data_IF_907283193211
#
_entry.id   IF_907283193211
#
_cell.length_a   1.000
_cell.length_b   1.000
_cell.length_c   1.000
_cell.angle_alpha   90.00
_cell.angle_beta   90.00
_cell.angle_gamma   90.00
#
_symmetry.space_group_name_H-M   'P 1'
#
loop_
_entity.id
_entity.type
_entity.pdbx_description
1 polymer ?
#
# COMPACT_ATOMS: atom_id res chain seq x y z
N UNK A 1 13.49 26.54 -38.51
CA UNK A 1 12.82 25.68 -39.31
C UNK A 1 11.07 25.62 -38.37
N UNK A 2 10.21 25.10 -39.50
CA UNK A 2 8.79 24.78 -39.31
C UNK A 2 9.07 23.93 -37.91
N UNK A 3 8.39 23.90 -37.05
CA UNK A 3 7.87 22.90 -36.13
C UNK A 3 7.08 21.70 -36.42
N UNK A 4 7.71 20.52 -36.52
CA UNK A 4 7.48 19.04 -36.92
C UNK A 4 6.11 18.50 -35.96
N UNK A 5 5.10 18.39 -35.87
CA UNK A 5 4.31 18.47 -34.69
C UNK A 5 4.35 17.31 -34.16
N UNK A 6 4.41 16.65 -33.15
CA UNK A 6 4.23 15.52 -32.66
C UNK A 6 3.51 14.31 -32.89
N UNK A 7 3.46 12.84 -33.58
CA UNK A 7 2.28 12.40 -33.99
C UNK A 7 1.08 12.59 -32.75
N UNK A 8 0.28 12.21 -32.97
CA UNK A 8 -1.23 12.55 -32.39
C UNK A 8 -1.15 11.20 -31.16
N UNK A 9 -1.07 10.10 -31.93
CA UNK A 9 -0.34 8.99 -30.86
C UNK A 9 0.55 9.04 -30.11
N UNK A 10 1.54 9.22 -30.43
CA UNK A 10 2.97 9.48 -29.12
C UNK A 10 2.64 10.76 -28.55
N UNK A 11 1.60 11.60 -28.72
CA UNK A 11 1.15 12.69 -27.62
C UNK A 11 0.76 11.65 -26.30
N UNK A 12 -0.43 11.28 -27.25
CA UNK A 12 -1.77 10.47 -26.60
C UNK A 12 -0.50 9.62 -25.97
N UNK A 13 0.15 8.73 -25.88
CA UNK A 13 0.71 7.93 -25.00
C UNK A 13 1.90 8.77 -24.43
N UNK A 14 2.23 9.27 -24.48
CA UNK A 14 3.09 10.36 -23.17
C UNK A 14 2.26 10.45 -21.93
N UNK A 15 1.19 11.14 -22.68
CA UNK A 15 -0.09 12.09 -21.89
C UNK A 15 -0.71 10.79 -20.77
N UNK A 16 -1.06 10.00 -21.55
CA UNK A 16 -1.86 8.60 -21.17
C UNK A 16 -0.75 8.04 -19.64
N UNK A 17 0.44 7.67 -19.97
CA UNK A 17 1.22 6.97 -19.73
C UNK A 17 2.03 8.50 -17.98
N UNK A 18 2.47 9.13 -18.37
CA UNK A 18 2.11 10.31 -17.41
C UNK A 18 0.77 10.69 -16.40
N UNK A 19 -0.36 10.25 -17.05
CA UNK A 19 -1.44 11.01 -16.41
C UNK A 19 -1.95 12.43 -16.21
N UNK A 20 -1.20 13.03 -16.88
CA UNK A 20 -0.72 14.55 -16.95
C UNK A 20 0.20 14.98 -15.57
N UNK A 21 0.92 14.07 -15.01
CA UNK A 21 1.83 14.25 -13.86
C UNK A 21 3.23 14.92 -14.14
N UNK A 22 4.20 15.49 -13.86
CA UNK A 22 5.18 16.06 -14.28
C UNK A 22 6.08 14.82 -13.19
N UNK A 23 6.89 14.26 -14.61
CA UNK A 23 7.63 13.50 -13.77
C UNK A 23 9.13 14.06 -13.21
N UNK A 24 9.58 14.97 -13.01
CA UNK A 24 10.27 16.05 -12.35
C UNK A 24 9.65 16.42 -10.86
N UNK A 25 8.48 17.10 -10.44
CA UNK A 25 7.50 16.79 -9.59
C UNK A 25 7.63 15.63 -9.10
N UNK A 26 7.05 14.88 -9.43
CA UNK A 26 7.15 13.27 -8.76
C UNK A 26 8.36 12.90 -8.62
N UNK A 27 9.76 12.81 -9.22
CA UNK A 27 10.95 12.72 -8.09
C UNK A 27 11.53 13.47 -7.67
N UNK A 28 11.52 14.36 -7.67
CA UNK A 28 11.64 15.02 -6.55
C UNK A 28 10.95 15.14 -5.26
N UNK A 29 9.60 15.03 -4.68
CA UNK A 29 8.98 15.41 -3.84
C UNK A 29 7.45 14.67 -3.83
N UNK A 30 7.63 13.61 -4.67
CA UNK A 30 6.36 12.27 -5.10
C UNK A 30 5.64 13.28 -4.90
N UNK A 31 5.21 13.96 -5.72
CA UNK A 31 4.13 15.09 -6.42
C UNK A 31 3.06 14.52 -7.05
N UNK A 32 2.16 13.68 -6.77
CA UNK A 32 0.78 13.13 -7.95
C UNK A 32 -0.18 13.86 -8.04
N UNK A 33 -0.22 14.68 -7.87
CA UNK A 33 -1.33 16.12 -8.25
C UNK A 33 -1.25 15.83 -9.62
N UNK A 34 -2.38 16.32 -10.21
CA UNK A 34 -2.51 16.56 -11.90
C UNK A 34 -2.14 18.01 -12.48
N UNK A 35 -1.22 17.98 -12.74
CA UNK A 35 -0.06 19.50 -13.50
C UNK A 35 -0.63 19.86 -14.79
N UNK A 36 -1.16 21.37 -14.83
CA UNK A 36 -0.58 22.12 -15.93
C UNK A 36 0.37 22.29 -16.51
N UNK A 37 0.42 21.91 -17.77
CA UNK A 37 1.50 21.57 -18.27
C UNK A 37 1.77 21.18 -20.00
N UNK A 38 2.96 20.75 -20.53
CA UNK A 38 3.11 20.30 -21.86
C UNK A 38 4.29 19.56 -22.24
N UNK A 39 4.30 18.69 -23.03
CA UNK A 39 5.47 17.99 -23.42
C UNK A 39 6.81 18.46 -23.92
N UNK A 40 7.69 18.01 -23.73
CA UNK A 40 9.04 18.40 -23.41
C UNK A 40 10.03 17.65 -24.31
N UNK A 41 10.77 18.15 -25.13
CA UNK A 41 11.98 17.52 -26.34
C UNK A 41 12.98 17.26 -25.36
N UNK A 42 13.46 15.88 -24.73
CA UNK A 42 14.58 15.74 -23.49
C UNK A 42 15.90 16.37 -24.06
N UNK A 43 15.85 16.14 -25.52
CA UNK A 43 17.48 16.42 -26.47
C UNK A 43 17.32 17.69 -26.35
N UNK A 44 16.66 18.16 -26.42
CA UNK A 44 16.27 19.78 -27.38
C UNK A 44 16.22 19.88 -28.61
N UNK A 45 16.20 18.66 -29.27
CA UNK A 45 15.61 18.65 -30.83
C UNK A 45 14.08 18.29 -31.08
N UNK A 46 13.81 19.88 -31.37
CA UNK A 46 12.07 19.52 -31.46
C UNK A 46 11.94 18.35 -32.71
N UNK A 47 12.59 18.29 -33.40
CA UNK A 47 12.96 17.23 -34.56
C UNK A 47 12.55 15.61 -33.92
N UNK A 48 12.66 15.21 -33.21
CA UNK A 48 13.19 14.45 -32.43
C UNK A 48 11.70 13.62 -31.68
N UNK A 49 10.97 13.38 -32.03
CA UNK A 49 9.45 12.76 -31.75
C UNK A 49 9.69 11.71 -31.27
N UNK A 50 10.45 10.96 -31.29
CA UNK A 50 11.07 9.69 -30.31
C UNK A 50 10.00 9.51 -29.27
N UNK A 51 8.82 8.71 -28.55
CA UNK A 51 8.81 8.58 -27.23
C UNK A 51 9.38 8.49 -25.96
N UNK A 52 10.97 7.46 -26.25
CA UNK A 52 11.65 7.87 -25.14
C UNK A 52 12.48 8.96 -25.21
N UNK A 53 12.17 9.94 -26.48
CA UNK A 53 12.64 11.31 -25.68
C UNK A 53 11.75 12.67 -25.05
N UNK A 54 10.29 12.19 -25.23
CA UNK A 54 9.52 13.19 -24.55
C UNK A 54 9.10 13.02 -23.02
N UNK A 55 9.02 14.03 -22.39
CA UNK A 55 8.20 13.70 -21.44
C UNK A 55 7.32 14.97 -21.25
N UNK A 56 6.41 14.34 -20.06
CA UNK A 56 5.14 15.81 -19.88
C UNK A 56 5.51 16.26 -18.47
N UNK A 57 5.99 17.63 -18.86
CA UNK A 57 6.60 18.36 -17.60
C UNK A 57 5.97 19.53 -17.15
N UNK A 58 5.19 20.16 -16.11
CA UNK A 58 4.55 20.94 -15.92
C UNK A 58 5.23 22.35 -15.83
N UNK A 59 4.38 23.29 -16.11
CA UNK A 59 5.36 24.70 -16.73
C UNK A 59 6.51 25.37 -16.08
N UNK A 60 6.11 24.98 -14.93
CA UNK A 60 7.56 25.33 -13.77
C UNK A 60 8.95 24.94 -14.31
N UNK A 61 8.88 23.14 -14.01
CA UNK A 61 9.74 22.30 -14.71
C UNK A 61 9.91 22.35 -15.91
N UNK A 62 9.37 22.91 -16.87
CA UNK A 62 9.69 22.47 -18.24
C UNK A 62 10.01 24.31 -18.46
N UNK A 63 10.13 25.22 -17.77
CA UNK A 63 11.20 26.34 -17.89
C UNK A 63 12.33 26.07 -17.79
N UNK A 64 12.54 25.86 -16.05
CA UNK A 64 13.66 25.12 -15.28
C UNK A 64 14.50 24.20 -16.35
N UNK A 65 13.99 23.07 -16.81
CA UNK A 65 14.76 22.07 -17.79
C UNK A 65 15.00 22.67 -19.15
N UNK A 66 14.43 23.71 -19.50
CA UNK A 66 14.72 24.23 -21.22
C UNK A 66 15.80 25.58 -20.74
N UNK A 67 15.58 25.91 -19.67
CA UNK A 67 16.35 27.37 -19.06
C UNK A 67 17.95 26.52 -19.12
N UNK A 68 18.77 27.38 -18.90
CA UNK A 68 19.95 27.22 -18.69
C UNK A 68 20.73 28.24 -17.61
N UNK A 69 20.76 27.89 -16.42
CA UNK A 69 21.01 28.52 -15.11
C UNK A 69 22.67 28.47 -14.95
N UNK A 70 23.32 29.48 -14.84
CA UNK A 70 25.01 29.71 -14.26
C UNK A 70 25.22 29.58 -12.61
N UNK A 71 23.96 29.09 -12.14
CA UNK A 71 24.54 29.88 -10.61
C UNK A 71 23.73 27.93 -9.97
N UNK A 72 22.99 27.64 -10.50
CA UNK A 72 22.72 25.91 -10.08
C UNK A 72 22.96 24.83 -11.09
N UNK A 73 23.34 23.50 -10.55
CA UNK A 73 23.18 22.53 -11.86
C UNK A 73 21.87 22.19 -12.35
N UNK A 74 21.73 22.32 -13.64
CA UNK A 74 20.56 22.31 -14.10
C UNK A 74 20.17 21.00 -14.61
N UNK A 75 19.02 20.73 -14.41
CA UNK A 75 18.83 19.26 -14.85
C UNK A 75 18.89 18.44 -15.98
N UNK A 76 19.19 17.39 -16.31
CA UNK A 76 20.35 16.68 -16.83
C UNK A 76 18.98 15.56 -17.52
N UNK A 77 18.93 15.54 -18.48
CA UNK A 77 18.47 14.13 -19.03
C UNK A 77 18.08 13.04 -19.28
N UNK A 78 18.89 12.71 -18.09
CA UNK A 78 19.41 10.76 -17.14
C UNK A 78 18.32 11.04 -16.16
N UNK A 79 18.94 12.04 -15.56
CA UNK A 79 17.64 12.19 -14.33
C UNK A 79 16.01 12.45 -14.68
N UNK A 80 15.97 13.39 -15.81
CA UNK A 80 14.22 13.46 -16.19
C UNK A 80 13.98 12.21 -16.89
N UNK A 81 14.82 10.99 -17.42
CA UNK A 81 14.35 9.85 -18.13
C UNK A 81 14.21 8.85 -16.38
N UNK A 82 15.31 8.95 -15.75
CA UNK A 82 14.55 8.54 -14.17
C UNK A 82 13.36 8.43 -14.08
N UNK A 83 13.28 9.92 -13.45
CA UNK A 83 12.25 10.23 -12.92
C UNK A 83 10.89 10.02 -13.93
N UNK A 84 10.84 9.80 -15.16
CA UNK A 84 10.29 9.40 -16.17
C UNK A 84 9.68 8.02 -15.69
N UNK A 85 10.62 7.18 -16.40
CA UNK A 85 10.59 5.63 -15.78
C UNK A 85 10.03 5.45 -14.50
N UNK A 86 10.64 6.14 -13.42
CA UNK A 86 9.79 5.40 -12.02
C UNK A 86 8.06 6.59 -11.81
N UNK A 87 7.74 7.55 -12.43
CA UNK A 87 6.36 7.90 -12.37
C UNK A 87 5.73 7.06 -12.96
N UNK A 88 6.38 6.43 -14.31
CA UNK A 88 5.45 4.97 -15.01
C UNK A 88 5.23 3.78 -14.64
N UNK A 89 6.33 3.56 -13.80
CA UNK A 89 5.92 2.41 -12.72
C UNK A 89 5.24 2.50 -12.22
N UNK A 90 5.05 3.30 -11.31
CA UNK A 90 4.25 3.30 -9.62
C UNK A 90 2.99 4.14 -10.63
N UNK A 91 2.58 4.53 -11.58
CA UNK A 91 1.68 4.80 -11.84
C UNK A 91 0.63 3.39 -12.53
N UNK A 92 1.68 3.00 -13.06
CA UNK A 92 1.09 1.57 -13.64
C UNK A 92 0.96 0.46 -12.58
N UNK A 93 1.61 0.57 -11.77
CA UNK A 93 1.43 -0.71 -10.61
C UNK A 93 0.18 -0.20 -9.50
N UNK A 94 0.19 1.30 -9.66
CA UNK A 94 -1.43 1.58 -8.74
C UNK A 94 -2.75 1.72 -9.57
N UNK A 95 -2.78 1.50 -10.95
CA UNK A 95 -3.59 1.20 -11.65
C UNK A 95 -3.91 -0.50 -12.55
N UNK A 96 -2.48 -1.09 -12.05
CA UNK A 96 -2.53 -2.58 -12.55
C UNK A 96 -3.07 -3.19 -11.56
N UNK A 97 -2.72 -2.89 -10.03
CA UNK A 97 -3.35 -3.37 -8.84
C UNK A 97 -5.07 -3.61 -8.77
N UNK A 98 -5.17 -4.60 -8.86
CA UNK A 98 -6.67 -4.71 -9.07
C UNK A 98 -7.53 -4.54 -7.59
N UNK A 99 -7.86 -3.22 -7.46
CA UNK A 99 -9.02 -3.01 -6.46
C UNK A 99 -9.75 -3.61 -6.67
N UNK A 100 -10.10 -5.15 -6.45
CA UNK A 100 -11.12 -5.89 -6.28
C UNK A 100 -11.89 -5.05 -5.13
N UNK A 101 -13.27 -4.32 -5.03
CA UNK A 101 -14.01 -4.15 -4.43
C UNK A 101 -15.15 -5.34 -3.93
N UNK A 102 -14.58 -5.51 -2.71
CA UNK A 102 -15.96 -6.57 -2.38
C UNK A 102 -15.55 -8.01 -2.39
N UNK A 103 -14.33 -8.71 -3.45
CA UNK A 103 -13.61 -9.88 -2.91
C UNK A 103 -12.18 -9.46 -3.44
N UNK A 104 -11.57 -9.20 -1.97
CA UNK A 104 -9.90 -9.42 -1.79
C UNK A 104 -9.48 -11.33 -2.69
N UNK A 105 -9.21 -10.90 -3.65
CA UNK A 105 -8.06 -11.96 -4.22
C UNK A 105 -6.76 -11.30 -3.47
N UNK A 106 -6.42 -12.81 -2.50
CA UNK A 106 -5.28 -12.31 -1.84
C UNK A 106 -4.02 -12.46 -2.68
N UNK A 107 -2.79 -11.90 -2.74
CA UNK A 107 -1.71 -11.82 -3.46
C UNK A 107 -1.51 -13.40 -3.57
N UNK A 108 -1.05 -14.48 -4.88
CA UNK A 108 -0.77 -15.48 -4.75
C UNK A 108 0.24 -15.92 -3.52
N UNK A 109 1.07 -14.99 -3.27
CA UNK A 109 2.28 -14.75 -2.55
C UNK A 109 2.35 -14.13 -1.44
N UNK A 110 1.43 -13.58 -0.79
CA UNK A 110 1.45 -12.70 0.58
C UNK A 110 1.41 -13.95 1.91
N UNK A 111 2.15 -14.01 2.09
CA UNK A 111 2.49 -15.22 3.27
C UNK A 111 1.91 -14.96 4.48
N UNK A 112 0.90 -13.54 5.20
CA UNK A 112 0.49 -12.93 6.25
C UNK A 112 -1.42 -12.94 5.71
N UNK A 113 -1.56 -12.07 4.40
CA UNK A 113 -2.74 -11.80 4.01
C UNK A 113 -3.95 -13.57 4.01
N UNK A 114 -5.39 -13.33 4.75
CA UNK A 114 -5.81 -14.77 4.65
C UNK A 114 -6.71 -14.61 5.58
N UNK A 115 -7.93 -15.69 6.02
CA UNK A 115 -8.72 -15.50 6.95
C UNK A 115 -7.96 -16.69 8.06
N UNK A 116 -7.61 -16.57 9.40
CA UNK A 116 -6.94 -17.49 10.62
C UNK A 116 -8.27 -17.81 11.31
N UNK A 117 -8.11 -19.15 11.27
CA UNK A 117 -9.37 -19.58 12.56
C UNK A 117 -8.72 -19.83 13.98
N UNK A 118 -8.96 -20.39 14.85
CA UNK A 118 -8.43 -20.40 16.08
C UNK A 118 -8.50 -21.44 16.33
N UNK A 119 -7.37 -22.34 16.95
CA UNK A 119 -7.03 -24.15 16.95
C UNK A 119 -7.29 -24.18 18.36
N UNK A 120 -8.03 -25.50 18.64
CA UNK A 120 -8.21 -26.31 20.04
C UNK A 120 -9.44 -25.31 20.71
N UNK A 121 -10.47 -24.27 20.41
CA UNK A 121 -10.80 -23.40 21.29
C UNK A 121 -12.38 -24.13 21.81
N UNK A 122 -12.42 -25.60 21.44
CA UNK A 122 -14.05 -26.28 22.04
C UNK A 122 -14.62 -25.07 21.61
N UNK A 123 -15.32 -24.21 22.64
CA UNK A 123 -16.86 -23.62 23.29
C UNK A 123 -16.36 -22.34 22.68
N UNK A 124 -15.53 -21.82 22.67
CA UNK A 124 -14.85 -20.30 21.92
C UNK A 124 -14.78 -20.69 21.12
N UNK A 125 -15.23 -19.53 20.40
CA UNK A 125 -14.21 -19.41 18.88
C UNK A 125 -13.92 -17.94 18.32
N UNK A 126 -12.91 -17.67 17.51
CA UNK A 126 -12.49 -16.86 17.38
C UNK A 126 -12.07 -16.49 15.52
N UNK A 127 -11.94 -15.55 14.74
CA UNK A 127 -11.46 -15.25 13.71
C UNK A 127 -10.74 -13.99 13.71
N UNK A 128 -9.58 -14.15 12.90
CA UNK A 128 -9.06 -12.77 12.42
C UNK A 128 -8.87 -13.24 10.52
N UNK A 129 -9.24 -12.16 10.28
CA UNK A 129 -9.02 -11.40 8.63
C UNK A 129 -7.96 -10.95 8.69
N UNK A 130 -6.27 -11.07 7.83
CA UNK A 130 -5.85 -10.02 6.98
C UNK A 130 -6.17 -9.56 5.98
N UNK A 131 -6.51 -8.56 5.67
CA UNK A 131 -6.54 -7.51 4.43
C UNK A 131 -5.56 -6.88 4.08
N UNK A 132 -4.65 -7.23 3.03
CA UNK A 132 -3.47 -6.36 2.21
C UNK A 132 -4.23 -4.69 2.18
N UNK A 133 -2.89 -3.67 2.75
CA UNK A 133 -3.47 -2.56 2.39
C UNK A 133 -2.49 -2.14 1.87
N UNK A 134 -1.91 -1.31 1.02
CA UNK A 134 -0.73 -0.21 0.04
C UNK A 134 0.39 -0.21 1.07
N UNK A 135 1.43 -0.57 0.45
CA UNK A 135 2.75 -0.41 1.56
C UNK A 135 2.68 0.76 1.86
N UNK A 136 3.43 1.28 2.99
CA UNK A 136 3.91 2.67 3.43
C UNK A 136 4.68 3.13 2.20
N UNK A 137 4.88 4.59 3.15
CA UNK A 137 5.60 5.12 2.40
C UNK A 137 7.36 4.57 1.94
N UNK A 138 7.64 4.29 3.48
CA UNK A 138 8.36 3.99 3.43
C UNK A 138 9.29 2.00 3.10
N UNK A 139 7.73 1.42 2.66
CA UNK A 139 7.77 0.30 1.93
C UNK A 139 7.45 -0.93 2.80
N UNK A 140 6.79 -0.64 4.20
CA UNK A 140 6.27 -1.36 5.17
C UNK A 140 5.13 -2.24 4.57
N UNK A 141 4.67 -3.25 4.85
CA UNK A 141 3.75 -4.28 4.93
C UNK A 141 2.41 -4.15 5.58
N UNK A 142 1.39 -3.15 5.67
CA UNK A 142 0.40 -2.63 6.54
C UNK A 142 -0.54 -4.24 5.63
N UNK A 143 -1.30 -3.84 7.19
CA UNK A 143 -2.47 -4.83 7.15
C UNK A 143 -3.55 -3.96 7.75
N UNK A 144 -5.02 -4.18 6.98
CA UNK A 144 -6.32 -4.38 7.94
C UNK A 144 -6.60 -5.31 8.47
N UNK A 145 -6.58 -5.32 9.88
CA UNK A 145 -6.47 -7.03 10.28
C UNK A 145 -8.38 -6.39 11.54
N UNK A 146 -9.02 -7.60 10.69
CA UNK A 146 -10.67 -7.43 11.69
C UNK A 146 -10.49 -8.55 11.99
N UNK A 147 -11.71 -8.73 13.16
CA UNK A 147 -11.94 -10.55 13.78
C UNK A 147 -13.30 -10.48 14.52
N UNK A 148 -13.42 -11.39 14.42
CA UNK A 148 -14.77 -12.04 15.98
C UNK A 148 -14.31 -12.89 16.48
N UNK A 149 -14.33 -12.71 18.01
CA UNK A 149 -14.42 -13.92 18.74
C UNK A 149 -15.79 -14.03 19.78
N UNK A 150 -16.10 -15.34 19.76
CA UNK A 150 -17.50 -15.64 20.70
C UNK A 150 -16.75 -16.02 21.91
N UNK A 151 -16.92 -15.54 23.31
CA UNK A 151 -17.06 -16.74 24.20
C UNK A 151 -18.32 -17.38 24.78
N UNK A 152 -18.18 -18.12 25.28
CA UNK A 152 -19.81 -19.32 26.11
C UNK A 152 -20.45 -19.31 25.27
N UNK A 153 -20.70 -19.55 23.63
CA UNK A 153 -21.71 -20.11 22.86
C UNK A 153 -22.54 -21.11 23.67
N UNK A 154 -22.11 -21.39 24.51
CA UNK A 154 -23.21 -23.20 25.51
C UNK A 154 -23.89 -22.47 26.66
N UNK A 155 -24.23 -21.26 26.63
CA UNK A 155 -24.72 -20.25 28.02
C UNK A 155 -25.90 -19.83 27.38
N UNK A 156 -26.67 -19.95 28.74
CA UNK A 156 -28.36 -19.96 28.57
C UNK A 156 -28.63 -18.31 27.66
N UNK A 157 -28.15 -17.69 28.44
CA UNK A 157 -27.92 -15.84 26.99
C UNK A 157 -27.16 -15.81 26.52
N UNK A 158 -26.71 -16.96 25.94
CA UNK A 158 -26.02 -16.43 24.45
C UNK A 158 -24.48 -16.46 24.61
N UNK A 159 -23.58 -16.60 23.84
CA UNK A 159 -21.89 -16.02 23.65
C UNK A 159 -22.11 -14.44 24.31
N UNK A 160 -21.23 -14.44 24.74
CA UNK A 160 -20.87 -12.79 24.75
C UNK A 160 -19.58 -12.57 23.39
N UNK A 161 -20.10 -11.55 22.41
CA UNK A 161 -19.08 -11.65 21.25
C UNK A 161 -18.26 -10.04 21.08
N UNK A 162 -17.10 -9.91 20.71
CA UNK A 162 -16.47 -9.13 20.32
C UNK A 162 -15.49 -9.62 18.73
N UNK A 163 -15.12 -8.02 18.29
CA UNK A 163 -14.71 -7.34 17.51
C UNK A 163 -13.37 -6.93 17.58
N UNK A 164 -12.54 -7.00 16.50
CA UNK A 164 -11.39 -6.79 16.91
C UNK A 164 -11.16 -5.88 15.32
N UNK A 165 -10.47 -4.26 15.43
CA UNK A 165 -10.70 -3.71 14.17
C UNK A 165 -9.10 -2.98 14.33
N UNK A 166 -8.42 -3.08 13.69
CA UNK A 166 -7.18 -2.02 13.41
C UNK A 166 -6.34 -2.21 12.15
N UNK A 167 -5.50 -1.53 12.19
CA UNK A 167 -4.10 -0.76 10.69
C UNK A 167 -2.96 -1.25 11.67
N UNK A 168 -2.27 -2.57 11.25
CA UNK A 168 -1.68 -3.05 11.83
C UNK A 168 -0.28 -2.87 10.92
N UNK A 169 1.33 -2.71 11.01
CA UNK A 169 2.30 -3.12 10.01
C UNK A 169 3.08 -4.22 10.61
N UNK A 170 3.74 -5.08 10.05
CA UNK A 170 4.85 -5.76 10.05
C UNK A 170 5.76 -6.07 10.01
N UNK A 171 6.41 -6.22 11.39
CA UNK A 171 7.88 -5.83 12.20
C UNK A 171 8.62 -6.61 11.74
N UNK A 172 10.19 -6.68 11.55
CA UNK A 172 11.31 -7.33 11.06
C UNK A 172 11.14 -8.43 11.60
N UNK A 173 10.50 -9.00 13.02
CA UNK A 173 10.36 -10.12 13.67
C UNK A 173 8.95 -10.88 13.32
N UNK A 174 8.15 -10.58 11.97
CA UNK A 174 7.35 -11.09 11.64
C UNK A 174 5.97 -10.64 13.02
N UNK A 175 6.01 -9.93 13.81
CA UNK A 175 4.82 -9.56 14.58
C UNK A 175 4.45 -7.96 13.97
N UNK A 176 2.93 -8.03 14.76
CA UNK A 176 2.50 -6.73 14.55
C UNK A 176 1.58 -6.52 16.02
N UNK A 177 1.83 -5.30 16.46
CA UNK A 177 1.06 -4.58 17.76
C UNK A 177 0.31 -3.80 18.04
N UNK A 178 -0.94 -4.20 18.19
CA UNK A 178 -1.95 -3.41 18.67
C UNK A 178 -2.24 -3.06 20.05
N UNK A 179 -2.29 -1.63 20.04
CA UNK A 179 -2.62 -1.07 22.10
C UNK A 179 -3.69 -0.28 21.46
N UNK A 180 -4.61 -0.82 22.57
CA UNK A 180 -5.63 -0.13 22.81
C UNK A 180 -6.04 0.47 24.57
N UNK A 181 -6.44 2.33 23.93
CA UNK A 181 -6.48 2.31 25.49
C UNK A 181 -5.59 3.89 25.88
N UNK A 182 -5.87 4.90 27.08
CA UNK A 182 -4.44 5.96 27.05
C UNK A 182 -4.11 5.75 28.65
N UNK A 183 -3.16 6.01 29.01
CA UNK A 183 -2.57 6.19 30.13
C UNK A 183 -1.85 4.57 30.59
N UNK A 184 -1.94 4.50 31.94
CA UNK A 184 -0.90 3.02 32.56
C UNK A 184 -1.69 1.40 32.28
N UNK A 185 -2.59 1.13 31.96
CA UNK A 185 -3.76 0.61 31.73
C UNK A 185 -3.73 0.18 30.08
N UNK A 186 -2.52 0.10 29.39
CA UNK A 186 -2.94 -0.08 27.99
C UNK A 186 -3.01 -1.44 28.01
N UNK A 187 -4.28 -2.00 27.12
CA UNK A 187 -4.45 -3.10 26.72
C UNK A 187 -3.44 -3.19 25.40
N UNK A 188 -2.90 -4.99 25.00
CA UNK A 188 -1.73 -4.67 24.39
C UNK A 188 -1.96 -6.05 23.59
N UNK A 189 -2.23 -6.23 22.08
CA UNK A 189 -2.34 -7.50 21.18
C UNK A 189 -0.99 -7.52 20.67
N UNK A 190 -0.69 -9.03 20.61
CA UNK A 190 0.75 -9.20 19.89
C UNK A 190 0.19 -10.26 18.75
N UNK A 191 0.47 -10.24 17.28
CA UNK A 191 -0.15 -11.47 16.94
C UNK A 191 1.53 -11.65 16.09
N UNK A 192 2.20 -13.21 16.11
CA UNK A 192 3.64 -13.38 15.73
C UNK A 192 3.20 -14.84 15.05
N UNK A 193 3.79 -14.47 13.80
CA UNK A 193 3.03 -15.13 12.80
C UNK A 193 4.33 -16.10 12.55
N UNK A 194 4.68 -17.38 12.84
CA UNK A 194 5.40 -18.13 12.41
C UNK A 194 5.59 -19.19 11.08
N UNK A 195 6.88 -19.41 10.61
CA UNK A 195 7.41 -20.01 8.95
C UNK A 195 6.54 -21.15 8.88
N UNK A 196 5.51 -21.94 9.83
CA UNK A 196 5.15 -23.34 9.56
C UNK A 196 3.16 -22.56 9.11
N UNK A 197 2.99 -21.17 8.89
CA UNK A 197 1.73 -20.44 8.64
C UNK A 197 0.34 -20.45 9.53
N UNK A 198 1.59 -20.98 11.13
CA UNK A 198 0.60 -20.26 11.90
C UNK A 198 0.51 -19.53 12.69
N UNK A 199 -0.85 -18.78 13.15
CA UNK A 199 -0.72 -17.13 13.58
C UNK A 199 -0.81 -17.88 15.79
N UNK A 200 -0.10 -16.44 16.31
CA UNK A 200 -0.23 -16.98 17.43
C UNK A 200 -0.48 -15.26 18.21
N UNK A 201 -1.57 -15.26 18.78
CA UNK A 201 -1.93 -14.01 19.30
C UNK A 201 -1.69 -14.12 21.27
N UNK A 202 -1.21 -13.39 21.49
CA UNK A 202 -1.08 -13.12 22.86
C UNK A 202 -1.51 -11.59 22.99
N UNK A 203 -2.25 -11.57 24.39
CA UNK A 203 -3.01 -10.10 24.88
C UNK A 203 -2.37 -9.84 26.68
N UNK A 204 -2.38 -8.66 26.66
CA UNK A 204 -1.80 -8.33 27.90
C UNK A 204 -3.04 -7.27 28.31
N UNK A 205 -3.54 -7.37 29.42
CA UNK A 205 -4.43 -6.18 30.16
C UNK A 205 -5.79 -6.56 28.92
N UNK A 206 -5.94 -7.46 28.63
CA UNK A 206 -7.09 -7.75 27.55
C UNK A 206 -8.81 -7.96 28.20
N UNK A 207 -8.71 -7.22 29.91
CA UNK A 207 -10.29 -7.97 30.55
C UNK A 207 -11.10 -6.64 29.79
N UNK A 208 -12.37 -7.55 29.33
CA UNK A 208 -13.12 -6.43 29.00
C UNK A 208 -13.21 -5.65 27.66
N UNK A 209 -11.85 -5.50 26.89
CA UNK A 209 -10.99 -4.94 25.89
C UNK A 209 -12.36 -5.15 24.43
N UNK A 210 -12.66 -6.26 24.50
CA UNK A 210 -14.04 -6.45 23.40
C UNK A 210 -15.20 -6.96 23.83
N UNK A 211 -15.28 -6.91 25.15
CA UNK A 211 -16.15 -7.15 25.69
C UNK A 211 -16.09 -8.13 26.83
N UNK A 212 -16.96 -8.58 27.69
CA UNK A 212 -16.94 -9.62 28.91
C UNK A 212 -16.37 -10.78 28.50
N UNK A 213 -15.21 -11.23 29.31
CA UNK A 213 -14.41 -12.60 28.56
C UNK A 213 -14.30 -12.68 27.33
N UNK A 214 -14.59 -11.83 26.78
CA UNK A 214 -14.24 -11.84 24.60
C UNK A 214 -12.35 -11.69 25.18
N UNK A 215 -11.97 -12.56 24.03
CA UNK A 215 -9.91 -12.56 24.36
C UNK A 215 -9.81 -13.39 22.42
N UNK A 216 -8.52 -12.19 22.11
CA UNK A 216 -8.34 -13.14 20.29
C UNK A 216 -6.95 -14.06 21.49
N UNK A 217 -6.67 -13.96 22.46
CA UNK A 217 -5.46 -14.88 23.12
C UNK A 217 -5.77 -16.19 22.03
N UNK A 218 -4.60 -16.98 21.62
CA UNK A 218 -4.18 -18.40 21.35
C UNK A 218 -3.82 -18.60 19.81
N UNK A 219 -3.91 -19.75 19.44
CA UNK A 219 -3.17 -20.27 18.39
C UNK A 219 -4.04 -20.22 17.33
N UNK A 220 -3.74 -20.01 15.44
CA UNK A 220 -4.92 -19.57 14.48
C UNK A 220 -3.88 -20.15 13.50
N UNK A 221 -4.94 -21.03 12.35
CA UNK A 221 -4.11 -21.82 11.14
C UNK A 221 -5.18 -20.55 10.19
N UNK A 222 -4.25 -20.89 8.80
CA UNK A 222 -4.55 -20.15 7.56
C UNK A 222 -5.57 -20.84 7.18
N UNK A 223 -7.59 -20.27 6.60
CA UNK A 223 -7.92 -20.94 5.86
C UNK A 223 -7.97 -21.18 4.70
N UNK A 224 -8.18 -22.34 4.10
CA UNK A 224 -7.72 -22.52 2.56
C UNK A 224 -6.68 -23.11 1.90
N UNK A 225 -5.79 -23.38 2.86
CA UNK A 225 -4.27 -23.93 2.71
C UNK A 225 -4.49 -25.45 3.09
N UNK A 226 -5.54 -25.71 1.78
CA UNK A 226 -5.17 -27.56 1.52
C UNK A 226 -3.65 -28.08 1.31
N UNK A 227 -3.08 -29.20 2.19
CA UNK A 227 -1.88 -29.32 1.97
C UNK A 227 -2.22 -30.53 0.21
#
# INVERSE_FOLDING_TARGET
MTRKPVAKDVETAVLVSSRRRCCICFGLNRDTSLQSGQIAHLDKDNTNNAESNLAFLCFHHHDEYDSKSSQRKNLTIGEVKEFRAELYRTINKAFTQQVHFGEMMTPPADPYAGQYIRLGSGKDSAEISLTPLPDSIEGEKRYFISGYALWGAHREYGPNMGTLEFVGEIDSHQRMTFIRGDGDERAISTLTFHDDGTLEVDEENWIGQYGMNVSFIGMYRRAGLTN
#
